data_IF_677396797875
#
_entry.id   IF_677396797875
#
_cell.length_a   1.000
_cell.length_b   1.000
_cell.length_c   1.000
_cell.angle_alpha   90.00
_cell.angle_beta   90.00
_cell.angle_gamma   90.00
#
_symmetry.space_group_name_H-M   'P 1'
#
loop_
_entity.id
_entity.type
_entity.pdbx_description
1 polymer ?
#
# COMPACT_ATOMS: atom_id res chain seq x y z
N UNK A 1 -5.50 -49.40 -14.05
CA UNK A 1 -5.17 -49.24 -12.84
C UNK A 1 -4.33 -48.05 -12.91
N UNK A 2 -5.01 -46.82 -12.05
CA UNK A 2 -4.09 -45.17 -12.08
C UNK A 2 -3.07 -45.19 -11.59
N UNK A 3 -2.32 -44.30 -11.98
CA UNK A 3 -0.96 -43.72 -11.61
C UNK A 3 -0.86 -42.12 -11.67
N UNK A 4 -1.74 -41.12 -11.13
CA UNK A 4 -1.25 -40.15 -11.71
C UNK A 4 -0.55 -39.20 -10.14
N UNK A 5 0.37 -39.45 -10.01
CA UNK A 5 1.01 -38.82 -9.04
C UNK A 5 2.14 -37.95 -9.60
N UNK A 6 2.62 -36.83 -9.01
CA UNK A 6 3.69 -35.47 -9.57
C UNK A 6 2.66 -34.61 -10.61
N UNK A 7 1.46 -34.12 -10.81
CA UNK A 7 1.39 -33.14 -11.26
C UNK A 7 1.07 -31.64 -10.52
N UNK A 8 1.04 -31.76 -9.17
CA UNK A 8 0.66 -30.30 -8.54
C UNK A 8 2.06 -29.97 -7.76
N UNK A 9 2.84 -30.13 -7.70
CA UNK A 9 3.95 -29.36 -7.16
C UNK A 9 4.98 -28.42 -8.24
N UNK A 10 4.48 -27.81 -9.01
CA UNK A 10 4.94 -26.72 -9.97
C UNK A 10 4.42 -25.87 -9.99
N UNK A 11 3.58 -25.40 -9.41
CA UNK A 11 2.29 -24.34 -9.46
C UNK A 11 2.02 -23.50 -8.10
N UNK A 12 2.72 -22.98 -7.88
CA UNK A 12 2.90 -21.15 -8.29
C UNK A 12 3.91 -20.63 -7.11
N UNK A 13 5.47 -20.89 -7.93
CA UNK A 13 6.22 -19.39 -7.60
C UNK A 13 6.63 -18.55 -8.97
N UNK A 14 5.00 -18.23 -9.55
CA UNK A 14 5.46 -16.96 -10.66
C UNK A 14 5.29 -16.09 -9.04
N UNK A 15 6.68 -15.95 -8.53
CA UNK A 15 6.85 -14.50 -7.93
C UNK A 15 6.77 -13.86 -8.81
N UNK A 16 5.68 -12.86 -8.87
CA UNK A 16 6.21 -11.55 -9.73
C UNK A 16 7.44 -11.10 -9.96
N UNK A 17 8.21 -11.53 -11.10
CA UNK A 17 9.25 -10.39 -12.01
C UNK A 17 8.59 -9.20 -11.57
N UNK A 18 7.63 -8.63 -11.17
CA UNK A 18 6.99 -7.19 -11.67
C UNK A 18 8.70 -6.06 -11.32
N UNK A 19 9.54 -6.59 -12.12
CA UNK A 19 10.75 -5.82 -11.95
C UNK A 19 10.27 -3.91 -11.61
N UNK A 20 10.50 -3.63 -10.73
CA UNK A 20 10.51 -2.00 -10.42
C UNK A 20 11.30 -1.17 -11.84
N UNK A 21 10.71 -1.50 -12.84
CA UNK A 21 11.54 -0.55 -14.01
C UNK A 21 11.28 0.79 -13.35
N UNK A 22 11.62 1.41 -12.80
CA UNK A 22 11.78 2.88 -12.23
C UNK A 22 12.50 3.72 -13.27
N UNK A 23 11.67 3.60 -14.92
CA UNK A 23 12.40 4.48 -16.12
C UNK A 23 11.34 6.19 -15.48
N UNK A 24 12.04 7.03 -15.18
CA UNK A 24 11.43 8.01 -14.85
C UNK A 24 10.11 8.53 -14.47
N UNK A 25 9.48 8.03 -13.74
CA UNK A 25 8.37 8.18 -13.16
C UNK A 25 8.61 9.04 -11.80
N UNK A 26 7.58 10.07 -11.71
CA UNK A 26 7.72 10.90 -10.29
C UNK A 26 7.69 9.86 -9.18
N UNK A 27 7.94 10.66 -7.92
CA UNK A 27 7.76 9.93 -6.65
C UNK A 27 6.46 9.09 -6.46
N UNK A 28 4.95 10.65 -6.66
CA UNK A 28 3.62 9.75 -6.79
C UNK A 28 3.29 9.00 -7.72
N UNK A 29 3.80 8.86 -8.84
CA UNK A 29 3.47 7.67 -9.61
C UNK A 29 3.85 6.40 -9.26
N UNK A 30 5.18 6.53 -9.07
CA UNK A 30 6.27 5.31 -8.20
C UNK A 30 4.87 4.71 -6.90
N UNK A 31 4.46 5.84 -6.35
CA UNK A 31 3.26 5.82 -5.29
C UNK A 31 2.49 4.78 -5.72
N UNK A 32 1.99 5.65 -6.59
CA UNK A 32 0.45 4.82 -7.19
C UNK A 32 0.87 3.73 -7.82
N UNK A 33 2.08 3.18 -8.85
CA UNK A 33 1.96 1.78 -9.05
C UNK A 33 2.28 0.88 -7.87
N UNK A 34 2.50 1.49 -6.86
CA UNK A 34 2.55 0.58 -5.27
C UNK A 34 1.21 0.10 -4.95
N UNK A 35 0.38 0.67 -5.20
CA UNK A 35 -1.12 0.70 -5.07
C UNK A 35 -1.67 0.17 -5.86
N UNK A 36 -1.69 -0.10 -7.10
CA UNK A 36 -2.00 -1.18 -7.84
C UNK A 36 -1.13 -2.70 -8.13
N UNK A 37 -0.24 -2.33 -7.32
CA UNK A 37 0.70 -3.87 -6.91
C UNK A 37 0.06 -4.32 -5.69
N UNK A 38 -0.66 -3.42 -4.29
CA UNK A 38 -1.40 -4.17 -3.88
C UNK A 38 -2.26 -4.76 -3.81
N UNK A 39 -3.30 -3.67 -4.98
CA UNK A 39 -5.00 -4.24 -5.70
C UNK A 39 -4.53 -5.82 -6.41
N UNK A 40 -3.42 -5.80 -6.80
CA UNK A 40 -3.12 -7.35 -7.70
C UNK A 40 -2.86 -8.42 -6.33
N UNK A 41 -2.15 -7.45 -5.44
CA UNK A 41 -2.34 -8.87 -3.99
C UNK A 41 -2.98 -9.18 -3.35
N UNK A 42 -4.15 -8.19 -3.55
CA UNK A 42 -5.69 -8.34 -2.76
C UNK A 42 -6.14 -9.38 -3.87
N UNK A 43 -6.41 -9.28 -5.11
CA UNK A 43 -7.14 -10.35 -6.32
C UNK A 43 -6.25 -11.65 -5.24
N UNK A 44 -4.87 -11.85 -5.32
CA UNK A 44 -4.25 -12.86 -5.41
C UNK A 44 -4.78 -13.69 -3.97
N UNK A 45 -5.20 -13.18 -3.12
CA UNK A 45 -5.68 -13.55 -1.66
C UNK A 45 -6.81 -13.68 -1.51
N UNK A 46 -7.75 -13.08 -2.11
CA UNK A 46 -9.29 -13.15 -2.46
C UNK A 46 -9.10 -14.79 -2.91
N UNK A 47 -8.39 -15.04 -3.89
CA UNK A 47 -8.44 -16.44 -4.69
C UNK A 47 -8.15 -17.48 -3.62
N UNK A 48 -6.49 -17.10 -2.86
CA UNK A 48 -6.14 -18.06 -2.24
C UNK A 48 -7.00 -18.38 -0.97
N UNK A 49 -8.34 -17.43 -0.30
CA UNK A 49 -9.12 -17.37 0.40
C UNK A 49 -10.36 -18.38 0.48
N UNK A 50 -10.48 -18.09 -0.70
CA UNK A 50 -11.92 -19.36 -1.22
C UNK A 50 -11.06 -20.91 -1.48
N UNK A 51 -10.00 -20.76 -1.78
CA UNK A 51 -9.09 -22.68 -2.13
C UNK A 51 -8.87 -22.59 -0.79
N UNK A 52 -8.67 -21.91 0.49
CA UNK A 52 -8.48 -22.40 1.69
C UNK A 52 -9.73 -23.00 2.19
N UNK A 53 -10.99 -22.71 1.90
CA UNK A 53 -12.43 -22.63 1.93
C UNK A 53 -12.59 -24.53 2.07
N UNK A 54 -12.07 -24.81 0.22
CA UNK A 54 -12.18 -25.88 -0.02
C UNK A 54 -11.14 -26.53 0.23
N UNK A 55 -9.79 -26.86 1.32
CA UNK A 55 -9.01 -27.38 1.66
C UNK A 55 -9.33 -28.17 2.85
N UNK A 56 -8.59 -29.20 3.30
CA UNK A 56 -8.59 -30.50 4.44
C UNK A 56 -8.04 -28.81 5.31
N UNK A 57 -8.87 -28.92 6.88
CA UNK A 57 -8.32 -28.17 8.22
C UNK A 57 -7.13 -28.53 8.34
N UNK A 58 -6.06 -27.59 8.11
CA UNK A 58 -4.93 -27.74 8.86
C UNK A 58 -4.89 -27.36 10.07
N UNK A 59 -4.29 -27.55 10.75
CA UNK A 59 -4.11 -26.98 12.30
C UNK A 59 -3.27 -24.99 11.86
N UNK A 60 -2.45 -24.72 11.47
CA UNK A 60 -2.47 -23.23 10.80
C UNK A 60 -2.84 -23.21 9.85
N UNK A 61 -3.64 -21.58 10.51
CA UNK A 61 -4.57 -20.76 9.55
C UNK A 61 -4.29 -19.38 9.39
N UNK A 62 -4.29 -19.13 7.87
CA UNK A 62 -3.65 -17.86 7.65
C UNK A 62 -5.08 -17.03 7.62
N UNK A 63 -4.23 -16.03 8.22
CA UNK A 63 -5.42 -14.71 9.16
C UNK A 63 -5.22 -13.99 8.13
N UNK A 64 -6.62 -14.08 6.99
CA UNK A 64 -7.10 -12.68 6.14
C UNK A 64 -7.48 -12.22 6.35
N UNK A 65 -8.05 -11.64 7.39
CA UNK A 65 -8.58 -10.67 8.11
C UNK A 65 -7.76 -9.34 8.27
N UNK A 66 -6.52 -9.94 8.76
CA UNK A 66 -5.32 -9.11 9.31
C UNK A 66 -4.56 -8.69 8.62
N UNK A 67 -4.37 -9.56 7.33
CA UNK A 67 -3.67 -8.95 5.90
C UNK A 67 -4.41 -7.93 5.33
N UNK A 68 -6.03 -8.59 5.22
CA UNK A 68 -7.04 -7.58 4.45
C UNK A 68 -6.52 -5.63 5.17
N UNK A 69 -6.61 -5.66 6.64
CA UNK A 69 -6.89 -4.67 7.44
C UNK A 69 -5.38 -4.11 7.25
N UNK A 70 -4.44 -4.71 7.17
CA UNK A 70 -2.85 -4.08 6.79
C UNK A 70 -3.02 -3.65 5.57
N UNK A 71 -3.34 -4.29 4.40
CA UNK A 71 -3.23 -3.65 2.88
C UNK A 71 -3.98 -2.31 3.22
N UNK A 72 -5.29 -2.18 3.77
CA UNK A 72 -6.30 -1.03 3.38
C UNK A 72 -5.56 0.01 4.26
N UNK A 73 -4.43 0.20 5.29
CA UNK A 73 -4.02 0.69 5.67
C UNK A 73 -2.95 1.30 5.24
N UNK A 74 -1.70 0.66 4.54
CA UNK A 74 -1.14 0.60 4.03
C UNK A 74 -1.48 1.47 2.76
N UNK A 75 -2.38 1.18 1.44
CA UNK A 75 -3.15 1.86 0.71
C UNK A 75 -3.74 3.16 1.17
N UNK A 76 -4.20 3.52 2.45
CA UNK A 76 -4.73 4.80 2.98
C UNK A 76 -3.79 5.33 3.25
N UNK A 77 -2.31 5.13 3.90
CA UNK A 77 -1.31 6.17 3.80
C UNK A 77 -0.41 6.11 2.87
N UNK A 78 -0.42 5.96 1.92
CA UNK A 78 0.14 5.78 0.25
C UNK A 78 -0.81 7.29 -0.16
N UNK A 79 -2.01 6.84 -0.13
CA UNK A 79 -3.42 7.59 -1.08
C UNK A 79 -3.22 9.01 -0.48
N UNK A 80 -2.70 9.16 0.97
CA UNK A 80 -2.47 10.68 2.02
C UNK A 80 -1.47 11.24 1.24
N UNK A 81 -0.35 10.64 0.56
CA UNK A 81 0.76 11.53 0.45
C UNK A 81 0.91 11.55 -1.11
N UNK A 82 -0.02 10.60 -1.77
CA UNK A 82 -0.77 11.47 -3.48
C UNK A 82 -1.55 12.63 -3.10
N UNK A 83 -2.13 12.27 -2.63
CA UNK A 83 -3.30 13.82 -2.72
C UNK A 83 -2.82 14.11 -1.10
N UNK A 84 -2.42 15.11 -1.15
CA UNK A 84 -1.73 15.66 0.82
C UNK A 84 -3.23 16.58 0.40
N UNK A 85 -4.06 16.10 1.12
CA UNK A 85 -5.12 17.70 1.64
C UNK A 85 -3.86 18.66 1.91
N UNK A 86 -4.46 19.61 1.57
CA UNK A 86 -3.72 20.99 1.32
C UNK A 86 -4.19 21.57 2.79
N UNK A 87 -3.09 20.94 3.82
CA UNK A 87 -2.81 21.28 5.51
C UNK A 87 -2.68 23.15 4.61
N UNK A 88 -4.18 23.82 4.67
CA UNK A 88 -4.05 25.27 5.13
C UNK A 88 -3.73 25.40 6.24
N UNK A 89 -2.47 26.59 6.93
CA UNK A 89 -2.49 26.66 7.87
C UNK A 89 -3.01 27.05 8.51
N UNK A 90 -3.05 25.69 10.23
CA UNK A 90 -3.68 26.04 10.86
C UNK A 90 -3.99 27.17 11.72
N UNK A 91 -3.30 28.75 11.91
CA UNK A 91 -3.34 29.68 11.75
C UNK A 91 -3.06 30.45 10.82
N UNK A 92 -3.65 31.31 10.15
CA UNK A 92 -3.28 32.70 9.00
C UNK A 92 -2.94 33.47 10.58
N UNK A 93 -3.09 34.01 11.83
CA UNK A 93 -2.76 34.88 12.49
C UNK A 93 -1.74 34.58 13.35
N UNK A 94 -1.04 33.52 13.37
CA UNK A 94 0.23 33.19 13.95
C UNK A 94 1.56 33.13 12.35
N UNK A 95 1.21 33.42 11.70
CA UNK A 95 2.06 34.27 10.44
C UNK A 95 1.74 35.82 10.45
N UNK A 96 0.68 36.09 10.87
CA UNK A 96 0.39 37.92 10.68
C UNK A 96 1.71 38.25 12.34
N UNK A 97 1.48 37.80 13.22
CA UNK A 97 2.31 37.64 14.70
C UNK A 97 3.70 38.06 14.62
N UNK A 98 3.95 36.85 13.72
CA UNK A 98 5.53 36.57 13.32
C UNK A 98 6.11 38.30 12.78
N UNK A 99 5.15 38.13 11.45
CA UNK A 99 5.62 39.64 10.72
C UNK A 99 5.31 40.98 10.83
N UNK A 100 5.03 41.00 12.54
CA UNK A 100 4.43 42.22 13.57
C UNK A 100 5.74 42.53 14.04
N UNK A 101 6.85 41.63 15.02
CA UNK A 101 8.06 41.23 15.19
C UNK A 101 9.00 42.06 14.43
N UNK A 102 9.08 41.62 13.19
CA UNK A 102 10.38 41.74 12.37
C UNK A 102 10.55 43.12 12.01
N UNK A 103 8.71 43.87 11.92
CA UNK A 103 9.00 45.73 11.94
C UNK A 103 9.13 46.38 12.82
N UNK A 104 8.97 46.01 13.91
CA UNK A 104 9.49 46.58 15.55
C UNK A 104 11.38 46.07 15.87
N UNK A 105 12.27 45.43 15.00
CA UNK A 105 13.38 45.67 15.34
C UNK A 105 13.99 46.45 13.95
N UNK A 106 13.28 47.53 13.02
CA UNK A 106 13.67 48.37 12.42
C UNK A 106 13.59 49.71 12.70
N UNK A 107 13.60 50.11 13.44
CA UNK A 107 13.51 51.33 13.86
C UNK A 107 14.89 51.54 14.67
N UNK A 108 15.41 52.44 14.26
CA UNK A 108 16.70 53.55 14.97
C UNK A 108 17.52 54.29 13.78
#
# INVERSE_FOLDING_TARGET
MFAKKHLGKWIVIVLASSSITAYASTEKEQLAQAIKQLEAAELSLKRAEQLSKTSPKTREFFNYTAIHRDISTIKSGISQYINPARAIPRDPQALRTLTEDYTKLRGK
#
